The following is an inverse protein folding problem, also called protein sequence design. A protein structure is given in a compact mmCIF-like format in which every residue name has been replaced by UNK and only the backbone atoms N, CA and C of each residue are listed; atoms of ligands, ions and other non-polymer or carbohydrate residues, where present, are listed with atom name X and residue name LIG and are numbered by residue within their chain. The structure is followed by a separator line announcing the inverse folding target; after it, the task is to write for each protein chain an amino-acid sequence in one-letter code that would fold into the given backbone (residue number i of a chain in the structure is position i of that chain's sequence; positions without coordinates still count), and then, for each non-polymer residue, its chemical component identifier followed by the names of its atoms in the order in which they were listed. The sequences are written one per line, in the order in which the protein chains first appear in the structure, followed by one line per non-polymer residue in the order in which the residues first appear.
data_IF_053237284838
#
_entry.id   IF_053237284838
#
_cell.length_a   1.000
_cell.length_b   1.000
_cell.length_c   1.000
_cell.angle_alpha   90.00
_cell.angle_beta   90.00
_cell.angle_gamma   90.00
#
_symmetry.space_group_name_H-M   'P 1'
#
loop_
_entity.id
_entity.type
_entity.pdbx_description
1 polymer ?
#
# COMPACT_ATOMS: atom_id res chain seq x y z
N UNK A 1 -15.35 14.73 18.35
CA UNK A 1 -14.78 13.88 18.95
C UNK A 1 -14.40 13.05 17.80
N UNK A 2 -13.93 13.36 16.33
CA UNK A 2 -13.94 12.24 15.49
C UNK A 2 -12.26 12.18 15.28
N UNK A 3 -12.48 10.88 16.09
CA UNK A 3 -10.45 10.26 16.29
C UNK A 3 -10.19 9.93 14.68
N UNK A 4 -9.38 10.50 13.91
CA UNK A 4 -9.20 10.16 12.73
C UNK A 4 -7.77 9.07 13.23
N UNK A 5 -8.14 7.55 12.66
CA UNK A 5 -7.49 6.57 13.20
C UNK A 5 -6.53 6.83 11.81
N UNK A 6 -5.21 6.46 12.12
CA UNK A 6 -4.43 6.80 11.29
C UNK A 6 -3.20 5.25 10.93
N UNK A 7 -3.30 5.07 9.76
CA UNK A 7 -2.54 4.07 9.06
C UNK A 7 -2.96 2.20 9.60
N UNK A 8 -2.14 1.88 10.70
CA UNK A 8 -2.62 0.19 11.34
C UNK A 8 -3.87 0.78 12.06
N UNK A 9 -4.73 1.63 12.91
CA UNK A 9 -5.83 1.06 13.54
C UNK A 9 -6.93 1.52 12.70
N UNK A 10 -6.47 2.21 11.41
CA UNK A 10 -7.59 2.24 10.49
C UNK A 10 -7.88 0.85 9.68
N UNK A 11 -6.98 0.56 9.46
CA UNK A 11 -6.81 -0.75 8.86
C UNK A 11 -7.38 -2.38 9.23
N UNK A 12 -6.83 -2.05 10.58
CA UNK A 12 -7.21 -3.05 11.79
C UNK A 12 -8.78 -3.01 12.16
N UNK A 13 -8.87 -1.70 12.20
CA UNK A 13 -10.50 -1.65 12.44
C UNK A 13 -11.37 -2.37 11.37
N UNK A 14 -11.23 -1.77 9.77
CA UNK A 14 -11.74 -2.44 9.12
C UNK A 14 -11.38 -3.94 8.28
N UNK A 15 -10.25 -4.29 8.61
CA UNK A 15 -9.89 -5.32 8.01
C UNK A 15 -10.15 -6.63 9.36
N UNK A 16 -9.84 -6.10 10.29
CA UNK A 16 -9.51 -7.20 11.48
C UNK A 16 -8.06 -7.03 12.19
N UNK A 17 -7.43 -7.19 12.83
CA UNK A 17 -5.90 -7.39 13.52
C UNK A 17 -5.57 -8.16 12.54
N UNK A 18 -3.88 -6.94 12.30
CA UNK A 18 -2.85 -7.24 11.22
C UNK A 18 -3.31 -7.28 9.93
N UNK A 19 -4.24 -6.76 9.37
CA UNK A 19 -4.51 -6.24 8.34
C UNK A 19 -3.83 -5.11 7.60
N UNK A 20 -3.23 -4.15 8.03
CA UNK A 20 -2.64 -3.29 7.73
C UNK A 20 -1.07 -4.15 7.17
N UNK A 21 -0.68 -4.81 7.74
CA UNK A 21 0.27 -5.58 7.98
C UNK A 21 0.41 -6.41 6.54
N UNK A 22 -0.95 -7.28 6.20
CA UNK A 22 -1.01 -8.04 5.06
C UNK A 22 -1.56 -7.27 3.91
N UNK A 23 -1.86 -5.49 3.89
CA UNK A 23 -1.76 -4.37 2.89
C UNK A 23 -0.48 -4.32 2.36
N UNK A 24 0.14 -4.17 3.59
CA UNK A 24 1.90 -3.91 3.46
C UNK A 24 2.58 -4.45 2.42
N UNK A 25 2.53 -5.86 3.17
CA UNK A 25 3.29 -6.79 2.23
C UNK A 25 2.72 -6.77 0.48
N UNK A 26 1.15 -6.63 0.69
CA UNK A 26 1.06 -6.90 -0.98
C UNK A 26 1.40 -5.52 -1.40
N UNK A 27 1.24 -4.52 -1.57
CA UNK A 27 1.80 -3.34 -1.83
C UNK A 27 3.30 -3.54 -2.54
N UNK A 28 4.08 -4.31 -1.62
CA UNK A 28 5.57 -4.42 -1.37
C UNK A 28 6.10 -5.24 -2.40
N UNK A 29 5.31 -6.54 -2.49
CA UNK A 29 5.60 -7.18 -3.28
C UNK A 29 4.91 -6.94 -5.09
N UNK A 30 3.60 -6.41 -5.23
CA UNK A 30 2.98 -5.76 -6.25
C UNK A 30 4.23 -4.69 -6.74
N UNK A 31 4.35 -3.89 -5.89
CA UNK A 31 5.08 -3.10 -6.55
C UNK A 31 6.43 -3.58 -6.46
N UNK A 32 7.49 -3.99 -6.34
CA UNK A 32 8.35 -4.83 -6.77
C UNK A 32 8.31 -5.25 -8.58
N UNK A 33 7.03 -6.37 -8.48
CA UNK A 33 6.72 -6.48 -9.73
C UNK A 33 6.61 -5.41 -10.77
N UNK A 34 5.49 -4.99 -10.03
CA UNK A 34 5.19 -3.61 -11.33
C UNK A 34 6.43 -2.73 -11.88
N UNK A 35 7.62 -2.31 -10.90
CA UNK A 35 8.57 -1.29 -11.04
C UNK A 35 9.16 -1.33 -12.26
N UNK A 36 9.45 -2.28 -13.27
CA UNK A 36 9.75 -2.46 -14.63
C UNK A 36 8.48 -1.53 -15.63
N UNK A 37 7.93 -1.93 -15.47
CA UNK A 37 6.03 -1.16 -15.98
C UNK A 37 6.27 0.31 -15.67
N UNK A 38 6.75 0.71 -14.41
CA UNK A 38 6.48 1.77 -13.99
C UNK A 38 7.59 2.64 -14.43
N UNK A 39 8.88 1.48 -14.66
CA UNK A 39 9.97 2.60 -15.08
C UNK A 39 9.83 3.01 -16.59
N UNK A 40 9.43 2.11 -17.25
CA UNK A 40 8.52 1.83 -18.83
C UNK A 40 8.07 2.96 -18.90
N UNK A 41 6.93 3.12 -18.34
CA UNK A 41 6.07 4.44 -18.10
C UNK A 41 7.06 5.79 -18.21
N UNK A 42 7.18 5.75 -17.12
CA UNK A 42 8.24 7.51 -16.78
C UNK A 42 9.37 7.41 -17.52
N UNK A 43 10.03 6.23 -18.23
CA UNK A 43 11.27 6.34 -19.23
C UNK A 43 10.62 7.24 -20.46
N UNK A 44 9.30 7.35 -20.51
CA UNK A 44 8.38 8.14 -22.28
C UNK A 44 8.85 9.94 -21.49
N UNK A 45 8.77 10.36 -20.34
CA UNK A 45 8.85 11.85 -19.82
C UNK A 45 10.26 12.22 -19.48
N UNK A 46 11.70 11.67 -19.94
CA UNK A 46 13.00 11.81 -19.86
C UNK A 46 13.40 13.48 -21.21
#
# INVERSE_FOLDING_TARGET
DNELKVAEEFWDFLGGEGSYLELLDCFERVGIELRPEIDKCFSKFK
#
